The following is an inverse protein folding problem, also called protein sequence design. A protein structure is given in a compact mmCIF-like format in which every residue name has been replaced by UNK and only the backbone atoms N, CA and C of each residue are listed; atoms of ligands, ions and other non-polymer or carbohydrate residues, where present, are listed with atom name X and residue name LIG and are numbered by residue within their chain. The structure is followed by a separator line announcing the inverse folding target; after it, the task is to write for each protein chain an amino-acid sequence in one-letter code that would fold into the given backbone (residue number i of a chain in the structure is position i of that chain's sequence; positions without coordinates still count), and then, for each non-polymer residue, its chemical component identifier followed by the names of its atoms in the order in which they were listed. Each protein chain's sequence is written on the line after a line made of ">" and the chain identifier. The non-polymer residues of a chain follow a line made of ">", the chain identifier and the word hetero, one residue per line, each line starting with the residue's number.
data_IF_845841208905
#
_entry.id   IF_845841208905
#
_cell.length_a   1.000
_cell.length_b   1.000
_cell.length_c   1.000
_cell.angle_alpha   90.00
_cell.angle_beta   90.00
_cell.angle_gamma   90.00
#
_symmetry.space_group_name_H-M   'P 1'
#
loop_
_entity.id
_entity.type
_entity.pdbx_description
1 polymer ?
#
# COMPACT_ATOMS: atom_id res chain seq x y z
N UNK A 1 -13.66 -15.21 -28.79
CA UNK A 1 -14.13 -15.92 -27.50
C UNK A 1 -14.52 -14.45 -26.54
N UNK A 2 -15.22 -14.27 -25.84
CA UNK A 2 -15.86 -12.94 -25.05
C UNK A 2 -14.59 -13.19 -23.92
N UNK A 3 -13.95 -11.95 -23.88
CA UNK A 3 -13.15 -11.33 -22.93
C UNK A 3 -13.80 -11.61 -21.39
N UNK A 4 -13.36 -12.40 -20.64
CA UNK A 4 -13.60 -12.36 -19.02
C UNK A 4 -13.77 -11.21 -18.56
N UNK A 5 -14.79 -10.72 -18.14
CA UNK A 5 -15.02 -9.77 -16.90
C UNK A 5 -14.51 -9.89 -15.51
N UNK A 6 -13.43 -9.03 -14.83
CA UNK A 6 -12.98 -8.88 -13.63
C UNK A 6 -13.74 -8.54 -12.41
N UNK A 7 -14.29 -8.61 -11.51
CA UNK A 7 -14.62 -7.46 -10.30
C UNK A 7 -13.58 -7.64 -9.22
N UNK A 8 -13.19 -6.75 -9.08
CA UNK A 8 -11.89 -6.49 -7.88
C UNK A 8 -12.23 -6.15 -6.90
N UNK A 9 -12.60 -6.19 -5.43
CA UNK A 9 -12.47 -5.76 -4.36
C UNK A 9 -11.26 -5.86 -3.50
N UNK A 10 -10.62 -4.28 -3.12
CA UNK A 10 -9.46 -3.96 -2.56
C UNK A 10 -9.84 -2.53 -1.87
N UNK A 11 -8.94 -2.42 -0.60
CA UNK A 11 -8.63 -1.26 -0.31
C UNK A 11 -8.34 0.04 -1.63
N UNK A 12 -9.15 0.25 -2.16
CA UNK A 12 -8.51 0.98 -3.56
C UNK A 12 -8.97 2.88 -3.18
N UNK A 13 -9.81 3.16 -2.07
CA UNK A 13 -10.17 4.80 -1.64
C UNK A 13 -9.19 5.29 -0.24
N UNK A 14 -9.13 4.34 -0.19
CA UNK A 14 -7.97 4.75 1.35
C UNK A 14 -7.13 5.76 1.00
N UNK A 15 -7.16 6.58 1.53
CA UNK A 15 -6.19 7.68 1.48
C UNK A 15 -4.38 7.44 1.79
N UNK A 16 -3.88 5.95 1.75
CA UNK A 16 -2.52 5.83 1.98
C UNK A 16 -2.24 5.77 0.77
N UNK A 17 -0.97 5.36 0.23
CA UNK A 17 -0.15 5.55 -0.90
C UNK A 17 -0.16 4.02 -1.89
N UNK A 18 0.16 3.22 -0.49
CA UNK A 18 -0.02 1.83 -1.12
C UNK A 18 -1.23 1.06 -1.34
N UNK A 19 -2.09 1.61 -0.56
CA UNK A 19 -3.45 0.72 -1.27
C UNK A 19 -4.29 1.26 -2.31
N UNK A 20 -4.39 2.72 -2.53
CA UNK A 20 -4.62 3.30 -3.85
C UNK A 20 -3.52 2.36 -5.25
N UNK A 21 -2.07 2.45 -4.88
CA UNK A 21 -1.32 2.51 -6.02
C UNK A 21 -1.58 0.32 -6.09
N UNK A 22 -1.54 -0.65 -5.19
CA UNK A 22 -1.94 -1.56 -5.31
C UNK A 22 -3.15 -1.76 -5.90
N UNK A 23 -4.31 -1.07 -5.46
CA UNK A 23 -5.55 -1.27 -6.59
C UNK A 23 -5.30 -1.17 -8.01
N UNK A 24 -4.42 -0.14 -8.27
CA UNK A 24 -4.40 -0.16 -9.79
C UNK A 24 -3.83 -0.94 -9.82
N UNK A 25 -2.54 -1.28 -9.70
CA UNK A 25 -1.72 -2.27 -9.87
C UNK A 25 -2.61 -4.06 -9.73
N UNK A 26 -3.07 -4.37 -9.62
CA UNK A 26 -3.84 -5.43 -9.74
C UNK A 26 -5.14 -5.49 -10.94
N UNK A 27 -5.50 -4.12 -10.85
CA UNK A 27 -6.32 -3.80 -12.49
C UNK A 27 -5.51 -4.21 -13.42
N UNK A 28 -4.18 -3.38 -13.73
CA UNK A 28 -3.32 -3.52 -14.80
C UNK A 28 -2.89 -5.05 -14.94
N UNK A 29 -2.10 -5.51 -14.09
CA UNK A 29 -1.88 -6.88 -13.82
C UNK A 29 -2.89 -7.96 -14.50
N UNK A 30 -4.23 -7.66 -14.44
CA UNK A 30 -5.55 -8.78 -15.16
C UNK A 30 -5.49 -8.21 -16.08
N UNK A 31 -5.87 -6.55 -16.74
CA UNK A 31 -5.41 -6.46 -17.82
C UNK A 31 -4.79 -6.57 -18.59
N UNK A 32 -3.43 -6.82 -18.43
CA UNK A 32 -2.78 -7.61 -18.97
C UNK A 32 -2.76 -8.85 -19.79
N UNK A 33 -3.50 -9.46 -18.84
CA UNK A 33 -3.76 -11.14 -19.18
C UNK A 33 -5.04 -11.30 -20.37
N UNK A 34 -5.72 -10.03 -20.93
CA UNK A 34 -6.61 -9.92 -22.01
C UNK A 34 -7.72 -10.34 -21.60
N UNK A 35 -8.27 -9.28 -19.98
CA UNK A 35 -9.64 -9.48 -19.37
C UNK A 35 -9.67 -8.34 -19.48
N UNK A 36 -11.52 -7.80 -19.07
CA UNK A 36 -11.70 -6.28 -18.79
C UNK A 36 -11.74 -6.35 -16.91
N UNK A 37 -11.19 -5.73 -16.45
CA UNK A 37 -10.95 -5.83 -15.04
C UNK A 37 -11.48 -3.75 -14.52
N UNK A 38 -12.37 -4.28 -13.44
CA UNK A 38 -12.98 -3.20 -12.67
C UNK A 38 -12.98 -3.27 -11.27
N UNK A 39 -12.89 -2.24 -10.50
CA UNK A 39 -12.62 -1.96 -8.98
C UNK A 39 -14.14 -2.41 -8.76
N UNK A 40 -14.56 -2.72 -7.66
CA UNK A 40 -16.15 -2.69 -7.39
C UNK A 40 -15.54 -1.48 -6.35
N UNK A 41 -16.29 0.26 -6.06
CA UNK A 41 -16.05 0.88 -5.85
C UNK A 41 -16.72 1.16 -4.25
N UNK A 42 -16.90 0.17 -3.44
CA UNK A 42 -16.75 0.00 -2.09
C UNK A 42 -16.36 1.21 -1.53
N UNK A 43 -17.04 1.85 -0.98
CA UNK A 43 -16.40 2.87 0.52
C UNK A 43 -17.24 3.16 1.68
N UNK A 44 -17.08 2.28 2.13
CA UNK A 44 -17.83 1.82 3.87
C UNK A 44 -18.06 3.91 4.22
N UNK A 45 -18.85 4.26 4.67
CA UNK A 45 -19.54 5.41 5.35
C UNK A 45 -18.53 5.92 6.68
N UNK A 46 -18.42 4.79 7.72
CA UNK A 46 -16.59 5.08 8.09
C UNK A 46 -15.99 5.52 7.56
N UNK A 47 -15.04 4.64 6.65
CA UNK A 47 -14.42 5.30 5.59
C UNK A 47 -14.17 6.17 5.34
N UNK A 48 -15.23 6.73 4.94
CA UNK A 48 -15.27 8.52 3.95
C UNK A 48 -15.44 9.20 4.75
N UNK A 49 -16.03 8.89 6.26
CA UNK A 49 -15.58 10.11 7.27
C UNK A 49 -14.37 10.19 7.77
N UNK A 50 -13.44 8.86 7.77
CA UNK A 50 -12.45 8.99 8.52
C UNK A 50 -11.46 9.57 7.70
N UNK A 51 -11.35 9.54 5.86
CA UNK A 51 -10.57 10.48 5.17
C UNK A 51 -11.45 11.79 4.86
N UNK A 52 -12.15 12.52 4.72
CA UNK A 52 -12.78 13.09 4.42
C UNK A 52 -13.09 14.30 5.71
N UNK A 53 -13.35 13.72 7.26
CA UNK A 53 -12.73 14.53 8.39
C UNK A 53 -11.99 15.05 8.75
N UNK A 54 -11.57 16.17 8.72
CA UNK A 54 -10.25 17.04 9.05
C UNK A 54 -9.84 17.25 10.23
N UNK A 55 -10.77 16.22 10.77
CA UNK A 55 -11.17 16.22 12.71
C UNK A 55 -11.52 14.49 12.96
N UNK A 56 -10.53 14.18 13.54
CA UNK A 56 -11.32 12.68 14.20
C UNK A 56 -12.19 13.08 14.90
N UNK A 57 -13.98 12.66 14.69
CA UNK A 57 -15.23 12.77 15.55
C UNK A 57 -15.22 12.00 16.82
N UNK A 58 -14.12 12.09 17.30
CA UNK A 58 -14.28 11.52 19.20
C UNK A 58 -13.74 12.29 20.12
N UNK A 59 -14.88 12.93 20.72
CA UNK A 59 -15.12 13.98 21.65
C UNK A 59 -14.01 13.73 22.72
N UNK A 60 -13.03 13.34 22.73
CA UNK A 60 -11.64 13.43 23.94
C UNK A 60 -10.85 14.49 24.01
N UNK A 61 -10.66 14.87 25.03
CA UNK A 61 -9.99 16.11 24.98
C UNK A 61 -8.65 15.99 24.79
N UNK A 62 -8.19 14.33 24.68
CA UNK A 62 -6.74 13.78 23.82
C UNK A 62 -7.03 13.80 22.63
N UNK A 63 -8.17 13.83 21.57
CA UNK A 63 -8.20 14.27 20.20
C UNK A 63 -8.88 15.54 19.72
N UNK A 64 -9.18 16.32 21.13
CA UNK A 64 -9.35 17.80 20.35
C UNK A 64 -7.86 18.38 20.38
N UNK A 65 -6.89 18.02 21.84
CA UNK A 65 -5.30 18.58 21.27
C UNK A 65 -4.68 18.08 19.94
N UNK A 66 -4.78 16.72 19.37
CA UNK A 66 -4.49 16.38 18.48
C UNK A 66 -5.16 17.02 17.06
N UNK A 67 -6.16 17.25 17.39
CA UNK A 67 -7.26 18.01 15.69
C UNK A 67 -6.44 19.88 15.84
N UNK A 68 -6.25 20.23 17.09
CA UNK A 68 -5.56 21.29 16.67
C UNK A 68 -4.53 21.44 16.57
N UNK A 69 -3.95 20.41 16.79
CA UNK A 69 -2.16 20.37 15.74
C UNK A 69 -2.02 20.29 14.55
N UNK A 70 -3.35 19.51 13.98
CA UNK A 70 -3.53 19.75 12.37
C UNK A 70 -3.92 20.69 11.76
N UNK A 71 -4.88 21.60 12.35
CA UNK A 71 -5.42 22.43 11.93
C UNK A 71 -4.38 23.21 10.98
N UNK A 72 -2.64 23.45 11.53
CA UNK A 72 -1.68 23.86 10.53
C UNK A 72 -1.79 23.22 9.07
N UNK A 73 -2.16 22.27 9.07
CA UNK A 73 -2.28 20.76 7.69
C UNK A 73 -3.56 20.89 6.94
N UNK A 74 -4.29 21.45 7.28
CA UNK A 74 -5.37 21.74 6.86
C UNK A 74 -5.67 21.81 5.30
N UNK A 75 -5.19 22.70 5.08
CA UNK A 75 -4.88 23.07 3.64
C UNK A 75 -4.02 21.60 2.54
N UNK A 76 -3.01 21.15 3.01
CA UNK A 76 -2.51 20.23 2.71
C UNK A 76 -2.98 19.00 2.76
N UNK A 77 -3.44 18.96 3.43
CA UNK A 77 -4.36 17.52 3.87
C UNK A 77 -5.54 17.35 2.79
N UNK A 78 -5.96 18.96 2.53
CA UNK A 78 -7.29 19.15 1.52
C UNK A 78 -6.95 18.69 -0.06
N UNK A 79 -5.41 19.15 -0.08
CA UNK A 79 -4.79 19.30 -1.45
C UNK A 79 -4.54 17.46 -1.52
N UNK A 80 -4.19 16.89 -0.61
CA UNK A 80 -3.68 15.48 -0.47
C UNK A 80 -4.98 14.75 -0.67
N UNK A 81 -6.44 14.80 -0.56
CA UNK A 81 -7.83 14.08 -0.75
C UNK A 81 -8.18 14.39 -2.15
N UNK A 82 -8.06 15.82 -2.52
CA UNK A 82 -8.37 16.18 -4.43
C UNK A 82 -7.01 15.45 -5.08
N UNK A 83 -5.95 15.47 -5.01
CA UNK A 83 -5.09 14.66 -5.74
C UNK A 83 -5.17 12.52 -5.57
N UNK A 84 -5.56 12.40 -4.74
CA UNK A 84 -5.83 10.88 -3.87
C UNK A 84 -7.57 10.82 -4.96
N UNK A 85 -8.39 11.64 -4.83
CA UNK A 85 -9.48 11.06 -5.63
C UNK A 85 -9.78 11.67 -7.26
N UNK A 86 -8.65 12.53 -7.47
CA UNK A 86 -8.30 12.95 -8.55
C UNK A 86 -7.34 11.55 -9.73
N UNK A 87 -6.70 10.84 -8.80
CA UNK A 87 -5.86 9.90 -9.41
C UNK A 87 -6.94 8.68 -9.53
N UNK A 88 -7.79 8.19 -7.80
CA UNK A 88 -8.58 7.36 -8.45
C UNK A 88 -9.52 6.88 -9.42
N UNK A 89 -9.96 8.60 -10.14
CA UNK A 89 -10.87 8.49 -10.83
C UNK A 89 -10.42 8.55 -12.42
N UNK A 90 -9.24 8.90 -12.20
CA UNK A 90 -8.71 8.85 -13.57
C UNK A 90 -7.78 7.56 -13.73
N UNK A 91 -7.24 6.96 -13.15
CA UNK A 91 -6.77 5.81 -13.32
C UNK A 91 -7.17 4.33 -13.16
N UNK A 92 -8.20 4.25 -11.88
CA UNK A 92 -9.15 3.58 -11.52
C UNK A 92 -10.12 2.71 -12.77
N UNK A 93 -10.66 1.91 -12.60
CA UNK A 93 -11.78 1.73 -13.72
C UNK A 93 -13.08 1.13 -12.43
N UNK A 94 -13.88 1.80 -12.69
CA UNK A 94 -14.48 2.16 -11.23
C UNK A 94 -16.11 1.89 -11.68
N UNK A 95 -16.59 1.16 -10.38
CA UNK A 95 -17.94 0.72 -10.72
C UNK A 95 -18.96 1.92 -10.18
N UNK A 96 -20.37 1.80 -10.00
CA UNK A 96 -21.10 2.87 -9.28
C UNK A 96 -20.49 2.54 -8.08
N UNK A 97 -20.62 3.81 -7.51
CA UNK A 97 -20.10 3.96 -5.85
C UNK A 97 -21.36 2.95 -5.22
N UNK A 98 -20.97 2.13 -3.78
CA UNK A 98 -21.27 1.31 -2.92
C UNK A 98 -21.20 2.02 -1.35
N UNK A 99 -22.43 2.32 -0.21
CA UNK A 99 -21.48 2.69 0.81
C UNK A 99 -21.76 1.86 1.80
N UNK A 100 -22.88 0.90 1.43
CA UNK A 100 -23.40 -0.72 2.49
C UNK A 100 -23.30 -1.65 1.91
N UNK A 101 -22.76 -2.31 2.94
CA UNK A 101 -22.41 -3.68 2.22
C UNK A 101 -23.01 -4.82 1.66
N UNK A 102 -24.74 -4.35 2.32
CA UNK A 102 -26.07 -4.72 1.70
C UNK A 102 -26.09 -4.72 -0.12
N UNK A 103 -25.32 -2.98 -0.28
CA UNK A 103 -25.66 -2.93 -1.99
C UNK A 103 -24.44 -3.62 -2.64
N UNK A 104 -23.64 -4.07 -2.09
CA UNK A 104 -22.95 -5.15 -3.01
C UNK A 104 -23.55 -6.01 -3.65
N UNK A 105 -24.80 -6.55 -3.18
CA UNK A 105 -25.32 -7.67 -4.30
C UNK A 105 -25.89 -7.24 -5.49
N UNK A 106 -26.09 -5.85 -5.90
CA UNK A 106 -26.10 -5.28 -7.18
C UNK A 106 -25.28 -5.92 -8.21
N UNK A 107 -24.50 -5.88 -8.05
CA UNK A 107 -22.99 -6.37 -8.59
C UNK A 107 -23.01 -8.05 -8.49
N UNK A 108 -23.36 -8.64 -7.75
CA UNK A 108 -23.29 -10.40 -7.83
C UNK A 108 -22.99 -10.90 -9.02
N UNK A 109 -23.98 -10.49 -9.76
CA UNK A 109 -23.30 -11.07 -11.29
C UNK A 109 -23.16 -10.18 -12.43
N UNK A 110 -22.11 -9.03 -12.33
CA UNK A 110 -21.98 -8.17 -12.97
C UNK A 110 -20.43 -8.69 -13.56
N UNK A 111 -19.88 -9.94 -13.09
CA UNK A 111 -18.24 -10.50 -13.78
C UNK A 111 -18.48 -12.14 -13.38
N UNK A 112 -17.64 -12.74 -14.29
CA UNK A 112 -17.33 -13.68 -14.83
C UNK A 112 -16.65 -14.24 -13.16
N UNK A 113 -15.33 -13.35 -12.88
CA UNK A 113 -15.00 -13.59 -11.93
C UNK A 113 -14.59 -12.48 -10.83
N UNK A 114 -14.56 -12.96 -9.45
CA UNK A 114 -14.41 -11.39 -8.50
C UNK A 114 -13.22 -11.80 -7.56
N UNK A 115 -12.64 -10.99 -7.89
CA UNK A 115 -10.99 -11.11 -7.32
C UNK A 115 -11.09 -10.18 -5.52
N UNK A 116 -10.56 -10.88 -4.31
CA UNK A 116 -10.29 -10.34 -3.45
C UNK A 116 -8.89 -9.98 -3.42
N UNK A 117 -8.63 -8.65 -3.49
CA UNK A 117 -7.52 -8.47 -4.47
C UNK A 117 -6.41 -8.06 -3.00
N UNK A 118 -5.20 -7.34 -3.07
CA UNK A 118 -4.00 -7.49 -2.51
C UNK A 118 -4.54 -6.62 -1.03
N UNK A 119 -3.40 -5.75 -0.38
CA UNK A 119 -3.50 -5.37 0.80
C UNK A 119 -3.86 -6.09 1.81
N UNK A 120 -4.05 -5.53 3.22
CA UNK A 120 -4.54 -6.05 4.33
C UNK A 120 -5.76 -6.37 4.44
N UNK A 121 -6.68 -6.47 3.24
CA UNK A 121 -7.93 -6.66 3.31
C UNK A 121 -8.50 -7.82 4.12
N UNK A 122 -7.71 -8.68 4.63
CA UNK A 122 -7.74 -9.74 5.73
C UNK A 122 -7.39 -9.78 6.75
N UNK A 123 -7.31 -8.36 7.35
CA UNK A 123 -6.85 -8.02 8.77
C UNK A 123 -7.68 -7.23 9.30
N UNK A 124 -8.72 -7.85 10.32
CA UNK A 124 -9.43 -6.97 11.22
C UNK A 124 -8.83 -6.53 12.05
N UNK A 125 -7.57 -5.94 12.50
CA UNK A 125 -6.53 -5.13 13.02
C UNK A 125 -6.56 -3.50 11.90
N UNK A 126 -7.48 -3.78 10.56
CA UNK A 126 -6.44 -2.53 9.90
C UNK A 126 -7.38 -1.41 10.10
N UNK A 127 -6.86 0.12 9.75
CA UNK A 127 -8.10 0.42 10.30
C UNK A 127 -9.17 0.68 9.35
N UNK A 128 -9.59 0.16 8.43
CA UNK A 128 -10.19 0.29 7.44
C UNK A 128 -11.86 -0.30 8.07
N UNK A 129 -11.20 -1.51 9.55
CA UNK A 129 -11.99 -2.10 10.45
C UNK A 129 -12.32 -1.41 11.83
N UNK A 130 -11.57 -0.47 12.43
CA UNK A 130 -11.13 -0.31 13.21
C UNK A 130 -13.06 -0.08 14.32
N UNK A 131 -12.81 -0.86 14.97
CA UNK A 131 -14.24 -0.69 16.15
C UNK A 131 -15.11 -1.52 15.29
N UNK A 132 -15.27 -2.09 14.38
CA UNK A 132 -16.25 -2.94 13.59
C UNK A 132 -15.85 -4.70 14.10
N UNK A 133 -17.12 -5.48 13.82
CA UNK A 133 -16.98 -6.77 14.04
C UNK A 133 -16.28 -7.73 12.48
N UNK A 134 -16.32 -8.80 12.92
CA UNK A 134 -15.73 -9.25 11.69
C UNK A 134 -17.29 -10.01 10.40
N UNK A 135 -18.09 -9.31 10.89
CA UNK A 135 -18.88 -9.05 9.36
C UNK A 135 -18.44 -8.04 8.02
N UNK A 136 -17.87 -6.88 9.14
CA UNK A 136 -16.83 -5.99 8.33
C UNK A 136 -16.32 -6.26 7.08
N UNK A 137 -15.51 -7.94 7.15
CA UNK A 137 -14.48 -8.47 6.15
C UNK A 137 -15.67 -9.04 4.92
N UNK A 138 -16.41 -9.24 5.50
CA UNK A 138 -17.68 -9.60 4.27
C UNK A 138 -17.68 -9.20 2.77
N UNK A 139 -17.34 -8.08 2.60
CA UNK A 139 -17.26 -7.52 1.33
C UNK A 139 -16.20 -7.66 0.64
N UNK A 140 -15.27 -8.16 1.58
CA UNK A 140 -13.16 -8.46 0.80
C UNK A 140 -13.35 -9.84 0.98
N UNK A 141 -13.84 -10.93 1.44
CA UNK A 141 -14.22 -12.07 1.51
C UNK A 141 -15.63 -12.36 0.14
N UNK A 142 -15.68 -11.24 0.15
CA UNK A 142 -16.94 -11.76 -1.52
C UNK A 142 -17.85 -12.40 -1.16
N UNK A 143 -18.39 -12.40 -0.04
CA UNK A 143 -19.83 -12.88 -0.14
C UNK A 143 -21.03 -12.43 -0.43
N UNK A 144 -21.21 -11.94 -0.93
CA UNK A 144 -22.38 -11.07 -1.93
C UNK A 144 -22.30 -11.63 -3.53
N UNK A 145 -21.55 -12.28 -3.73
CA UNK A 145 -21.86 -13.00 -4.90
C UNK A 145 -21.11 -14.75 -4.60
N UNK A 146 -22.13 -15.69 -5.79
CA UNK A 146 -21.99 -16.99 -5.63
C UNK A 146 -21.03 -17.18 -6.88
N UNK A 147 -20.60 -15.91 -7.85
CA UNK A 147 -19.46 -16.16 -8.68
C UNK A 147 -18.39 -16.46 -8.61
N UNK A 148 -17.18 -17.40 -9.34
CA UNK A 148 -16.09 -17.76 -9.65
C UNK A 148 -15.44 -16.50 -8.44
N UNK A 149 -14.65 -16.89 -6.88
CA UNK A 149 -14.05 -16.31 -6.11
C UNK A 149 -12.67 -16.57 -5.95
N UNK A 150 -11.78 -15.67 -6.24
CA UNK A 150 -9.77 -15.71 -6.11
C UNK A 150 -9.73 -14.54 -5.15
N UNK A 151 -8.14 -15.27 -4.53
CA UNK A 151 -7.34 -14.29 -3.87
C UNK A 151 -6.50 -13.73 -4.32
N UNK A 152 -5.84 -12.61 -4.73
CA UNK A 152 -4.61 -12.15 -5.25
C UNK A 152 -4.21 -11.27 -3.80
N UNK A 153 -3.15 -11.79 -3.62
CA UNK A 153 -1.81 -11.40 -2.90
C UNK A 153 -2.68 -10.52 -1.34
N UNK A 154 -3.53 -11.03 -1.43
CA UNK A 154 -4.65 -10.59 0.32
C UNK A 154 -3.52 -10.76 1.38
N UNK A 155 -3.66 -10.06 2.67
CA UNK A 155 -2.81 -10.41 3.60
C UNK A 155 -3.36 -10.20 5.18
N UNK A 156 -3.31 -11.19 5.58
CA UNK A 156 -3.67 -10.89 7.28
C UNK A 156 -2.86 -9.91 7.85
N UNK A 157 -1.70 -9.40 7.80
CA UNK A 157 -1.08 -8.61 7.96
C UNK A 157 -0.54 -9.42 9.46
N UNK A 158 -0.81 -8.79 10.67
CA UNK A 158 -0.74 -9.12 11.81
C UNK A 158 -1.95 -9.86 12.93
N UNK A 159 -2.81 -10.59 11.87
CA UNK A 159 -4.03 -11.28 12.57
C UNK A 159 -3.36 -12.88 13.32
N UNK A 160 -3.66 -13.12 14.41
CA UNK A 160 -3.37 -14.41 14.94
C UNK A 160 -3.56 -15.62 13.72
N UNK A 161 -3.20 -16.79 13.84
CA UNK A 161 -3.58 -18.04 13.68
C UNK A 161 -4.90 -18.50 14.25
N UNK A 162 -5.18 -18.40 15.57
CA UNK A 162 -7.04 -18.05 15.89
C UNK A 162 -8.03 -16.76 14.99
N UNK A 163 -7.42 -16.12 14.82
CA UNK A 163 -8.44 -14.65 14.19
C UNK A 163 -8.44 -15.14 12.89
N UNK A 164 -7.19 -15.66 11.71
CA UNK A 164 -7.65 -16.22 10.94
C UNK A 164 -8.52 -17.42 10.38
N UNK A 165 -8.98 -18.40 11.94
CA UNK A 165 -9.81 -19.21 11.81
C UNK A 165 -11.21 -18.77 11.74
N UNK A 166 -11.58 -17.55 12.56
CA UNK A 166 -12.84 -17.11 12.19
C UNK A 166 -13.40 -16.90 10.27
N UNK A 167 -12.71 -16.78 9.56
CA UNK A 167 -12.46 -16.23 8.43
C UNK A 167 -12.25 -17.49 7.25
N UNK A 168 -12.14 -18.63 7.59
CA UNK A 168 -11.53 -20.00 6.61
C UNK A 168 -12.93 -20.45 6.67
N UNK A 169 -14.07 -20.46 6.93
CA UNK A 169 -15.31 -20.61 6.62
C UNK A 169 -15.42 -20.08 4.75
N UNK A 170 -15.24 -18.95 4.96
CA UNK A 170 -15.31 -17.66 3.53
C UNK A 170 -14.20 -17.91 3.13
N UNK A 171 -13.39 -18.18 3.46
CA UNK A 171 -11.87 -18.66 2.38
C UNK A 171 -12.11 -20.26 1.69
N UNK A 172 -12.78 -20.89 2.29
CA UNK A 172 -13.39 -22.04 1.54
C UNK A 172 -13.49 -21.82 0.15
N UNK A 173 -14.78 -20.73 0.41
CA UNK A 173 -15.92 -20.45 -0.72
C UNK A 173 -14.75 -20.47 -2.33
N UNK A 174 -13.28 -19.81 -1.73
CA UNK A 174 -12.90 -19.33 -3.03
C UNK A 174 -12.29 -20.94 -3.79
N UNK A 175 -12.53 -20.26 -5.80
CA UNK A 175 -11.49 -21.26 -6.01
C UNK A 175 -10.47 -21.59 -5.75
N UNK A 176 -9.37 -20.15 -6.20
CA UNK A 176 -8.12 -20.34 -5.89
C UNK A 176 -7.61 -18.94 -4.58
N UNK A 177 -6.97 -19.57 -3.51
CA UNK A 177 -6.18 -18.87 -2.70
C UNK A 177 -4.61 -18.26 -2.77
N UNK A 178 -4.51 -16.84 -2.92
CA UNK A 178 -2.79 -16.56 -2.77
C UNK A 178 -2.83 -15.50 -1.66
N UNK A 179 -1.57 -15.28 -1.09
CA UNK A 179 -1.46 -14.38 -0.50
C UNK A 179 0.07 -13.76 -0.86
N UNK A 180 0.38 -12.19 -0.53
CA UNK A 180 1.59 -12.14 -0.81
C UNK A 180 3.15 -12.56 -0.05
N UNK A 181 2.87 -12.38 1.46
CA UNK A 181 3.51 -12.74 2.17
C UNK A 181 3.77 -14.88 2.25
N UNK A 182 4.98 -14.85 2.88
CA UNK A 182 5.55 -16.38 3.02
C UNK A 182 4.48 -17.22 3.76
N UNK A 183 4.57 -16.79 5.20
CA UNK A 183 4.14 -17.16 6.14
C UNK A 183 2.82 -16.90 6.27
N UNK A 184 2.14 -15.79 5.64
CA UNK A 184 0.62 -15.71 5.48
C UNK A 184 0.25 -17.00 4.67
N UNK A 185 0.93 -17.18 3.38
CA UNK A 185 0.18 -17.92 2.32
C UNK A 185 0.20 -19.61 3.14
N UNK A 186 1.28 -20.02 3.78
CA UNK A 186 1.66 -20.66 4.55
C UNK A 186 0.40 -21.48 5.54
N UNK A 187 0.09 -20.65 6.34
CA UNK A 187 -0.88 -20.17 7.39
C UNK A 187 -2.30 -20.33 6.96
N UNK A 188 -2.40 -19.35 6.01
CA UNK A 188 -3.91 -19.89 5.18
C UNK A 188 -4.07 -21.10 4.72
N UNK A 189 -2.95 -21.45 4.03
CA UNK A 189 -3.09 -22.90 3.88
C UNK A 189 -3.45 -23.86 4.35
N UNK A 190 -2.39 -24.12 5.76
CA UNK A 190 -2.91 -25.09 6.45
C UNK A 190 -4.43 -25.04 7.59
N UNK A 191 -4.86 -23.91 7.69
CA UNK A 191 -6.08 -23.65 8.17
C UNK A 191 -7.03 -24.14 7.22
N UNK A 192 -6.94 -23.60 6.12
CA UNK A 192 -8.23 -24.16 4.79
C UNK A 192 -8.07 -25.18 4.59
N UNK A 193 -6.92 -26.30 4.21
CA UNK A 193 -6.74 -27.31 3.77
C UNK A 193 -6.25 -27.70 3.05
N UNK A 194 -5.54 -26.79 2.28
CA UNK A 194 -5.69 -26.83 0.82
C UNK A 194 -4.50 -25.98 0.15
N UNK A 195 -3.72 -25.78 -0.72
CA UNK A 195 -2.83 -24.42 -1.20
C UNK A 195 -3.07 -23.20 -0.84
N UNK A 196 -2.55 -22.41 -0.81
CA UNK A 196 -2.20 -21.08 -0.55
C UNK A 196 -1.27 -20.62 -1.60
N UNK A 197 -1.36 -20.35 -2.56
CA UNK A 197 -0.06 -19.28 -3.61
C UNK A 197 0.50 -18.04 -2.73
N UNK A 198 2.30 -18.34 -2.92
CA UNK A 198 2.59 -16.99 -2.49
C UNK A 198 3.42 -16.50 -3.50
N UNK A 199 2.28 -14.81 -3.86
CA UNK A 199 2.21 -14.44 -5.05
C UNK A 199 3.07 -12.67 -4.89
N UNK A 200 3.53 -12.29 -5.88
CA UNK A 200 3.74 -10.70 -5.84
C UNK A 200 2.73 -10.05 -5.18
N UNK A 201 3.36 -8.96 -4.70
CA UNK A 201 1.92 -7.82 -4.67
C UNK A 201 2.11 -7.07 -5.91
N UNK A 202 0.96 -6.80 -6.70
CA UNK A 202 0.91 -6.41 -7.43
C UNK A 202 1.75 -4.93 -8.10
N UNK A 203 1.74 -4.11 -6.92
CA UNK A 203 3.15 -3.09 -7.76
C UNK A 203 4.15 -3.15 -7.72
N UNK A 204 4.78 -4.37 -7.75
CA UNK A 204 5.50 -5.39 -8.34
C UNK A 204 5.49 -5.96 -9.94
N UNK A 205 4.21 -6.41 -10.29
CA UNK A 205 3.87 -6.90 -11.43
C UNK A 205 3.80 -6.04 -12.41
N UNK A 206 3.50 -4.40 -12.26
CA UNK A 206 3.68 -3.20 -12.89
C UNK A 206 5.45 -2.75 -12.91
N UNK A 207 5.71 -2.74 -14.32
CA UNK A 207 7.17 -2.50 -14.12
C UNK A 207 7.48 -0.69 -14.40
N UNK A 208 8.73 -0.64 -13.41
CA UNK A 208 9.32 1.12 -13.52
C UNK A 208 8.73 1.94 -14.57
N UNK A 209 8.93 1.46 -15.66
CA UNK A 209 8.39 2.40 -17.02
C UNK A 209 7.06 2.97 -17.23
N UNK A 210 6.30 1.48 -16.33
CA UNK A 210 4.73 2.24 -16.30
C UNK A 210 3.88 3.17 -15.13
N UNK A 211 5.16 2.58 -14.35
CA UNK A 211 4.93 3.58 -13.21
C UNK A 211 4.85 5.23 -13.17
N UNK A 212 6.35 5.15 -14.09
CA UNK A 212 7.04 6.80 -14.83
C UNK A 212 5.41 7.10 -15.34
N UNK A 213 4.92 6.75 -16.66
CA UNK A 213 4.30 7.35 -17.10
C UNK A 213 2.79 7.28 -16.64
N UNK A 214 2.22 6.74 -15.74
CA UNK A 214 1.64 7.35 -14.80
C UNK A 214 1.59 8.73 -13.71
N UNK A 215 2.86 8.63 -13.67
CA UNK A 215 3.43 9.73 -12.60
C UNK A 215 3.98 11.05 -13.15
N UNK A 216 3.91 11.01 -15.02
CA UNK A 216 4.44 11.92 -15.22
C UNK A 216 3.82 12.99 -15.55
N UNK A 217 2.43 13.71 -15.22
CA UNK A 217 2.03 14.61 -14.88
C UNK A 217 2.07 15.14 -13.42
N UNK A 218 2.56 14.74 -12.65
CA UNK A 218 2.15 14.88 -11.20
C UNK A 218 3.77 15.79 -10.72
N UNK A 219 5.14 15.50 -12.04
CA UNK A 219 6.49 16.05 -11.69
C UNK A 219 6.55 17.47 -11.43
N UNK A 220 5.37 18.16 -11.56
CA UNK A 220 4.96 19.81 -12.16
C UNK A 220 4.20 19.93 -10.99
N UNK A 221 3.41 19.75 -10.30
CA UNK A 221 2.60 19.95 -9.31
C UNK A 221 3.50 20.35 -7.83
N UNK A 222 4.41 19.96 -7.73
CA UNK A 222 4.90 19.53 -6.42
C UNK A 222 6.01 20.88 -6.60
N UNK A 223 6.65 21.61 -5.73
CA UNK A 223 7.76 22.72 -5.45
C UNK A 223 8.86 21.55 -4.35
N UNK A 224 9.45 20.88 -5.26
CA UNK A 224 10.48 19.83 -4.78
C UNK A 224 11.93 20.51 -4.85
N UNK A 225 12.78 20.43 -3.87
CA UNK A 225 14.07 20.45 -4.53
C UNK A 225 14.66 19.93 -5.40
N UNK A 226 15.17 20.74 -6.30
CA UNK A 226 16.41 19.57 -7.29
C UNK A 226 17.02 18.08 -6.63
N UNK A 227 17.00 18.35 -5.82
CA UNK A 227 17.80 17.11 -5.39
C UNK A 227 17.61 17.09 -3.78
N UNK A 228 17.14 16.23 -3.56
CA UNK A 228 16.33 15.35 -1.85
C UNK A 228 16.89 14.31 -1.99
N UNK A 229 16.84 13.94 -0.61
CA UNK A 229 16.51 12.22 0.20
C UNK A 229 15.12 12.69 0.85
N UNK A 230 14.47 11.34 0.43
CA UNK A 230 12.90 11.42 0.75
C UNK A 230 12.84 10.51 2.34
N UNK A 231 12.02 10.92 2.90
CA UNK A 231 11.97 10.10 4.36
C UNK A 231 10.34 9.53 4.76
N UNK A 232 9.83 8.71 4.24
CA UNK A 232 8.63 8.35 4.21
C UNK A 232 8.07 7.34 5.80
N UNK A 233 7.63 7.97 6.38
CA UNK A 233 7.44 7.24 7.59
C UNK A 233 5.73 7.08 7.96
N UNK A 234 5.06 5.88 8.18
CA UNK A 234 3.71 6.05 8.77
C UNK A 234 3.66 5.96 10.25
N UNK A 235 4.28 6.33 10.80
CA UNK A 235 4.00 6.61 12.43
C UNK A 235 3.67 8.25 12.78
N UNK A 236 2.90 8.37 13.94
CA UNK A 236 2.09 9.45 14.38
C UNK A 236 3.14 10.51 14.89
N UNK A 237 2.77 11.63 15.33
CA UNK A 237 3.58 12.98 15.57
C UNK A 237 4.41 12.90 16.40
N UNK A 238 4.12 11.84 17.87
CA UNK A 238 5.37 11.46 18.87
C UNK A 238 6.42 10.98 18.11
N UNK A 239 6.24 9.95 17.68
CA UNK A 239 7.40 9.54 16.96
C UNK A 239 8.42 10.12 16.53
N UNK A 240 7.43 10.87 15.09
CA UNK A 240 8.54 11.60 14.18
C UNK A 240 8.95 12.70 14.96
N UNK A 241 8.50 13.13 16.02
CA UNK A 241 8.94 14.50 16.49
C UNK A 241 10.13 14.26 17.53
N UNK A 242 10.06 12.94 17.72
CA UNK A 242 11.81 11.85 18.76
C UNK A 242 12.32 12.00 17.41
N UNK A 243 11.99 12.01 16.18
CA UNK A 243 13.26 11.08 14.92
C UNK A 243 13.60 12.74 14.38
N UNK A 244 12.87 13.70 14.70
CA UNK A 244 13.14 14.63 14.06
C UNK A 244 14.37 15.64 13.87
N UNK A 245 15.33 15.51 15.11
CA UNK A 245 16.80 15.51 14.90
C UNK A 245 17.57 15.14 13.43
N UNK A 246 17.34 13.57 13.68
CA UNK A 246 17.99 12.44 13.23
C UNK A 246 17.55 12.68 11.72
N UNK A 247 15.95 13.24 11.09
CA UNK A 247 15.97 13.70 9.69
C UNK A 247 16.58 14.81 9.31
N UNK A 248 16.85 15.65 10.08
CA UNK A 248 18.01 17.00 10.20
C UNK A 248 19.34 16.36 9.84
N UNK A 249 19.94 15.28 10.58
CA UNK A 249 20.94 14.87 10.41
C UNK A 249 21.38 14.37 9.21
N UNK A 250 20.27 13.58 8.34
CA UNK A 250 20.30 12.84 7.18
C UNK A 250 20.48 14.28 6.15
N UNK A 251 19.56 15.10 6.24
CA UNK A 251 20.27 16.71 5.45
C UNK A 251 21.66 16.87 5.48
N UNK A 252 21.84 17.34 6.80
CA UNK A 252 23.22 17.62 6.86
C UNK A 252 24.53 16.86 6.07
N UNK A 253 24.26 15.33 6.56
CA UNK A 253 25.31 14.05 5.70
C UNK A 253 25.31 14.10 4.55
N UNK A 254 24.19 14.04 3.84
CA UNK A 254 23.93 14.63 2.37
C UNK A 254 24.14 15.91 1.74
N UNK A 255 24.25 17.28 2.81
CA UNK A 255 24.33 18.30 2.19
C UNK A 255 22.92 18.71 1.31
N UNK A 256 21.76 18.44 1.57
CA UNK A 256 20.59 18.46 0.58
C UNK A 256 19.62 18.46 1.43
N UNK A 257 18.42 19.28 0.99
CA UNK A 257 16.88 19.02 2.25
C UNK A 257 16.60 17.22 2.07
N UNK A 258 15.38 17.16 2.83
CA UNK A 258 14.93 16.11 3.50
C UNK A 258 13.36 16.47 2.85
N UNK A 259 12.76 15.82 2.14
CA UNK A 259 11.02 15.84 2.02
C UNK A 259 10.30 14.67 2.81
N UNK A 260 10.32 15.29 3.38
CA UNK A 260 9.29 14.20 4.73
C UNK A 260 7.75 14.10 4.46
N UNK A 261 7.91 12.77 4.36
CA UNK A 261 6.53 12.64 3.90
C UNK A 261 5.31 11.37 4.73
N UNK A 262 4.97 12.02 5.73
CA UNK A 262 4.32 11.59 7.47
C UNK A 262 3.10 12.05 7.48
N UNK A 263 2.53 11.22 6.67
CA UNK A 263 0.68 11.78 6.93
C UNK A 263 -0.03 11.91 8.23
N UNK A 264 0.51 10.91 9.08
CA UNK A 264 -0.55 10.95 10.90
C UNK A 264 0.53 12.01 11.89
N UNK A 265 1.25 12.95 11.05
CA UNK A 265 2.35 13.34 12.01
C UNK A 265 2.52 14.78 11.67
N UNK A 266 2.33 15.60 12.87
CA UNK A 266 3.00 17.44 12.53
C UNK A 266 4.40 17.53 12.74
N UNK A 267 4.85 18.20 11.99
CA UNK A 267 6.56 18.49 12.09
C UNK A 267 6.38 19.87 11.60
N UNK A 268 7.85 20.29 12.22
CA UNK A 268 8.10 21.87 11.17
C UNK A 268 8.76 21.90 10.50
N UNK A 269 8.77 22.73 9.56
CA UNK A 269 9.38 22.71 7.91
C UNK A 269 10.37 23.54 8.07
N UNK A 270 11.81 23.35 7.61
CA UNK A 270 12.50 24.31 7.46
C UNK A 270 13.87 24.48 6.19
N UNK A 271 14.20 24.78 5.64
CA UNK A 271 15.72 24.54 4.75
C UNK A 271 16.38 23.19 4.61
N UNK A 272 16.14 22.73 5.97
CA UNK A 272 16.61 20.99 6.41
C UNK A 272 15.68 20.22 5.77
N UNK A 273 14.16 19.89 6.16
CA UNK A 273 12.84 19.66 6.13
C UNK A 273 11.97 20.42 5.41
N UNK A 274 11.29 19.63 4.06
CA UNK A 274 10.82 20.02 3.20
C UNK A 274 9.70 19.20 2.98
N UNK A 275 8.01 19.78 3.20
CA UNK A 275 6.60 18.84 3.35
C UNK A 275 6.33 18.34 2.35
N UNK A 276 6.47 17.10 2.44
CA UNK A 276 6.08 16.35 1.04
C UNK A 276 4.47 15.66 1.54
N UNK A 277 3.80 15.71 2.83
CA UNK A 277 2.39 15.35 2.53
C UNK A 277 1.16 15.96 1.80
N UNK A 278 1.15 16.82 1.03
CA UNK A 278 0.25 17.12 0.24
C UNK A 278 0.75 16.28 -0.94
N UNK A 279 1.20 15.08 -1.26
CA UNK A 279 1.39 14.12 -2.30
C UNK A 279 0.22 13.25 -2.40
N UNK A 280 -0.35 13.34 -3.50
CA UNK A 280 -1.26 12.22 -4.05
C UNK A 280 -0.12 11.09 -4.32
N UNK A 281 -1.35 9.95 -5.08
CA UNK A 281 -0.54 8.90 -5.96
C UNK A 281 0.48 8.55 -6.88
N UNK A 282 0.37 9.65 -7.81
CA UNK A 282 0.67 10.14 -8.66
C UNK A 282 1.99 10.98 -8.58
N UNK A 283 2.07 11.71 -7.83
CA UNK A 283 2.97 12.72 -6.66
C UNK A 283 4.18 11.97 -6.35
N UNK A 284 3.72 11.25 -5.35
CA UNK A 284 4.62 9.93 -4.41
C UNK A 284 5.37 8.97 -5.27
N UNK A 285 4.51 8.26 -6.57
CA UNK A 285 6.05 7.50 -7.46
C UNK A 285 6.43 8.56 -7.87
N UNK A 286 6.50 10.17 -7.95
CA UNK A 286 7.22 10.75 -9.04
C UNK A 286 8.10 11.34 -7.80
N UNK A 287 7.97 11.14 -6.41
CA UNK A 287 8.68 11.47 -5.20
C UNK A 287 9.59 10.97 -5.29
N UNK A 288 9.43 9.55 -5.03
CA UNK A 288 10.87 8.23 -5.05
C UNK A 288 11.52 8.26 -6.30
N UNK A 289 10.65 8.14 -7.46
CA UNK A 289 11.77 7.83 -8.84
C UNK A 289 12.88 8.87 -9.04
N UNK A 290 12.63 10.29 -8.44
CA UNK A 290 13.72 11.47 -8.48
C UNK A 290 14.29 11.29 -7.06
N UNK A 291 13.93 10.43 -5.66
CA UNK A 291 14.70 10.82 -4.80
C UNK A 291 16.38 9.94 -4.98
N UNK A 292 16.79 10.94 -4.35
CA UNK A 292 18.70 10.44 -4.32
C UNK A 292 18.94 9.33 -3.02
N UNK A 293 17.93 8.98 -2.02
CA UNK A 293 17.89 8.12 -1.75
C UNK A 293 16.59 7.97 -0.97
N UNK A 294 15.95 6.93 -0.77
CA UNK A 294 14.88 6.51 0.24
C UNK A 294 15.44 6.12 1.73
N UNK A 295 14.51 6.48 2.41
CA UNK A 295 14.34 5.90 4.15
C UNK A 295 13.20 5.95 4.40
N UNK A 296 12.83 4.94 4.80
CA UNK A 296 11.56 4.50 5.24
C UNK A 296 11.01 3.01 6.07
N UNK A 297 9.62 3.26 6.67
CA UNK A 297 9.30 2.66 7.41
C UNK A 297 8.06 1.79 6.83
N UNK A 298 7.50 2.54 5.50
CA UNK A 298 6.80 1.59 5.03
C UNK A 298 7.03 0.30 4.03
N UNK A 299 5.71 -0.45 3.80
CA UNK A 299 5.82 -1.65 2.84
C UNK A 299 6.07 -1.23 1.48
N UNK A 300 5.17 -0.65 0.75
CA UNK A 300 5.01 -0.21 -0.32
C UNK A 300 5.60 1.16 -1.16
N UNK A 301 6.27 1.94 0.14
CA UNK A 301 7.82 2.70 0.28
C UNK A 301 8.95 1.69 -0.23
N UNK A 302 8.96 0.90 0.26
CA UNK A 302 10.24 -0.25 0.19
C UNK A 302 10.38 -0.52 -1.43
N UNK A 303 8.92 -1.19 -1.61
CA UNK A 303 8.52 -2.01 -2.88
C UNK A 303 8.73 -0.76 -4.15
N UNK A 304 8.44 0.43 -3.72
CA UNK A 304 8.18 1.63 -5.24
C UNK A 304 9.67 1.72 -5.41
N UNK A 305 10.60 1.94 -4.28
CA UNK A 305 11.87 2.26 -4.43
C UNK A 305 12.66 1.30 -4.99
N UNK A 306 12.19 0.30 -4.75
CA UNK A 306 12.83 -1.45 -5.11
C UNK A 306 12.77 -1.21 -6.75
N UNK A 307 11.64 -1.67 -7.51
CA UNK A 307 10.44 -1.14 -8.87
C UNK A 307 11.19 -0.20 -9.60
N UNK A 308 11.27 1.14 -8.89
CA UNK A 308 11.86 2.21 -9.32
C UNK A 308 13.21 2.55 -9.98
N UNK A 309 13.88 1.65 -9.15
CA UNK A 309 15.78 1.35 -8.78
C UNK A 309 16.24 2.49 -8.47
N UNK A 310 15.20 3.15 -7.21
CA UNK A 310 16.25 4.43 -6.26
C UNK A 310 16.80 3.42 -5.38
N UNK A 311 17.76 4.42 -5.01
CA UNK A 311 18.69 3.63 -3.57
C UNK A 311 17.87 3.88 -2.50
N UNK A 312 17.43 3.14 -1.69
CA UNK A 312 16.79 2.83 0.09
C UNK A 312 17.44 2.48 0.66
N UNK A 313 16.82 2.48 2.33
CA UNK A 313 17.23 1.76 3.44
C UNK A 313 15.75 1.42 3.95
N UNK A 314 15.51 0.41 4.42
CA UNK A 314 13.86 0.04 4.45
C UNK A 314 14.23 -0.15 6.32
N UNK A 315 13.62 0.83 7.42
CA UNK A 315 13.64 0.62 8.80
C UNK A 315 12.75 -0.74 9.10
N UNK A 316 12.87 -1.77 9.53
CA UNK A 316 12.67 -2.83 10.13
C UNK A 316 13.15 -3.23 11.76
N UNK A 317 12.20 -3.28 12.47
CA UNK A 317 12.99 -4.03 13.45
C UNK A 317 12.89 -5.75 13.82
N UNK A 318 12.49 -6.11 12.83
CA UNK A 318 12.13 -7.66 12.91
C UNK A 318 11.08 -8.28 13.49
N UNK A 319 10.01 -7.99 13.83
CA UNK A 319 8.99 -7.52 14.63
C UNK A 319 7.73 -7.64 14.22
N UNK A 320 6.71 -8.29 14.23
CA UNK A 320 4.74 -8.00 13.82
C UNK A 320 5.26 -7.83 12.57
N UNK A 321 4.47 -6.36 12.17
CA UNK A 321 4.33 -6.55 10.18
C UNK A 321 5.13 -6.08 9.80
N UNK A 322 6.49 -5.57 10.52
CA UNK A 322 7.80 -5.05 9.52
C UNK A 322 8.48 -6.67 9.16
N UNK A 323 8.20 -7.81 9.34
CA UNK A 323 8.65 -9.04 9.22
C UNK A 323 8.24 -9.30 7.30
N UNK A 324 7.26 -8.39 6.91
CA UNK A 324 6.79 -8.21 5.75
C UNK A 324 6.94 -8.04 4.78
N UNK A 325 8.46 -6.83 5.06
CA UNK A 325 9.17 -5.79 4.72
C UNK A 325 10.39 -6.98 4.36
N UNK A 326 10.83 -7.66 5.31
CA UNK A 326 12.15 -8.24 5.09
C UNK A 326 11.85 -9.74 4.52
N UNK A 327 10.77 -10.14 4.55
CA UNK A 327 10.63 -11.37 3.61
C UNK A 327 10.61 -10.74 2.56
N UNK A 328 9.81 -10.02 1.87
CA UNK A 328 9.99 -9.50 0.14
C UNK A 328 11.92 -9.34 -0.06
N UNK A 329 12.52 -8.36 0.88
CA UNK A 329 13.79 -7.53 0.94
C UNK A 329 14.45 -9.35 0.56
N UNK A 330 14.35 -10.37 1.62
CA UNK A 330 15.32 -11.43 1.31
C UNK A 330 14.78 -12.30 0.40
N UNK A 331 13.61 -12.09 -0.33
CA UNK A 331 13.29 -13.14 -1.64
C UNK A 331 13.97 -12.73 -2.97
N UNK A 332 14.04 -10.91 -2.55
CA UNK A 332 14.80 -10.11 -3.90
C UNK A 332 15.98 -9.96 -3.22
N UNK A 333 16.56 -10.23 -2.89
CA UNK A 333 18.35 -10.42 -2.64
C UNK A 333 18.95 -8.70 -2.43
N UNK A 334 17.60 -8.38 -1.39
CA UNK A 334 18.19 -7.00 -1.37
C UNK A 334 18.52 -6.33 0.44
N UNK A 335 18.57 -7.68 1.18
CA UNK A 335 18.16 -7.65 2.49
C UNK A 335 19.30 -6.52 3.42
N UNK A 336 20.41 -6.24 2.41
CA UNK A 336 21.36 -5.15 2.92
C UNK A 336 21.12 -3.76 2.66
N UNK A 337 19.54 -3.38 2.36
CA UNK A 337 19.05 -2.55 2.65
C UNK A 337 17.86 -2.07 3.83
N UNK A 338 18.22 -3.33 4.55
CA UNK A 338 17.58 -3.12 6.30
C UNK A 338 18.19 -2.75 7.05
N UNK A 339 17.31 -1.30 7.83
CA UNK A 339 18.07 -0.90 9.21
C UNK A 339 17.21 -0.90 9.98
N UNK A 340 17.40 -1.02 11.33
CA UNK A 340 16.83 -1.36 12.83
C UNK A 340 15.91 -0.13 12.70
N UNK A 341 15.81 1.27 12.50
CA UNK A 341 15.53 2.44 12.38
C UNK A 341 16.03 3.65 11.67
N UNK A 342 15.74 4.80 11.76
CA UNK A 342 16.28 6.34 11.48
C UNK A 342 17.50 6.58 11.97
N UNK A 343 18.05 5.97 13.73
CA UNK A 343 19.59 5.83 13.95
C UNK A 343 20.11 5.49 13.10
N UNK A 344 20.26 4.16 12.75
CA UNK A 344 20.85 3.21 11.83
C UNK A 344 21.35 3.51 10.54
N UNK A 345 19.78 4.33 10.01
CA UNK A 345 19.93 5.07 8.77
C UNK A 345 21.20 6.15 8.81
N UNK A 346 21.06 6.78 9.54
CA UNK A 346 21.98 7.87 9.70
C UNK A 346 23.45 7.48 9.76
N UNK A 347 24.06 5.92 10.56
CA UNK A 347 24.82 5.61 11.00
C UNK A 347 25.07 5.18 9.45
N UNK A 348 24.90 4.12 9.09
CA UNK A 348 25.17 3.99 7.52
C UNK A 348 25.32 4.79 6.63
N UNK A 349 24.60 6.04 6.38
CA UNK A 349 25.04 7.17 5.63
C UNK A 349 26.38 7.69 5.98
N UNK A 350 26.55 8.13 6.93
CA UNK A 350 27.81 8.64 7.86
C UNK A 350 29.11 7.48 7.36
N UNK A 351 28.94 6.26 7.58
CA UNK A 351 30.16 5.31 7.25
C UNK A 351 29.88 4.86 5.56
N UNK A 352 29.39 5.09 5.42
CA UNK A 352 28.97 4.13 3.88
C UNK A 352 28.18 5.00 2.60
N UNK A 353 27.82 6.47 3.08
CA UNK A 353 27.46 7.49 1.80
C UNK A 353 25.56 6.65 1.34
N UNK A 354 25.63 6.53 0.32
CA UNK A 354 24.08 6.60 -0.19
C UNK A 354 24.51 5.24 -0.78
N UNK A 355 23.64 4.29 -0.56
CA UNK A 355 23.26 3.03 -0.58
C UNK A 355 23.92 2.76 -2.42
N UNK A 356 23.87 1.74 -3.06
CA UNK A 356 24.13 1.53 -4.27
C UNK A 356 22.50 0.85 -5.15
N UNK A 357 22.16 1.38 -5.90
CA UNK A 357 20.80 0.68 -6.96
C UNK A 357 20.94 -0.80 -6.60
N UNK A 358 20.19 -1.48 -6.31
CA UNK A 358 19.57 -2.82 -6.24
C UNK A 358 18.88 -3.62 -7.88
N UNK A 359 20.26 -4.12 -8.28
CA UNK A 359 19.40 -4.92 -9.40
C UNK A 359 18.76 -6.03 -9.14
N UNK A 360 17.14 -6.24 -8.82
CA UNK A 360 15.91 -7.13 -8.53
C UNK A 360 15.97 -8.10 -9.90
N UNK A 361 15.89 -7.64 -10.90
CA UNK A 361 15.41 -8.22 -12.22
C UNK A 361 15.57 -9.69 -12.30
N UNK A 362 16.63 -9.97 -12.06
CA UNK A 362 17.03 -11.62 -11.73
C UNK A 362 15.96 -12.07 -10.44
N UNK A 363 16.59 -11.63 -9.27
CA UNK A 363 15.21 -12.47 -8.31
C UNK A 363 13.74 -12.34 -8.23
N UNK A 364 13.78 -11.44 -9.18
CA UNK A 364 12.26 -10.81 -9.31
C UNK A 364 11.35 -11.44 -10.77
N UNK A 365 12.31 -12.45 -11.64
CA UNK A 365 11.77 -12.27 -12.88
C UNK A 365 11.12 -13.79 -12.68
N UNK A 366 11.72 -14.79 -12.09
CA UNK A 366 10.91 -16.30 -11.74
C UNK A 366 9.95 -15.86 -10.74
N UNK A 367 9.60 -15.21 -10.08
CA UNK A 367 8.75 -14.90 -9.31
C UNK A 367 7.66 -13.81 -9.30
N UNK A 368 7.67 -12.71 -10.62
CA UNK A 368 7.04 -12.70 -11.58
C UNK A 368 6.29 -13.27 -12.26
N UNK A 369 7.14 -14.19 -12.98
CA UNK A 369 5.99 -15.27 -14.12
C UNK A 369 5.39 -16.28 -13.15
N UNK A 370 5.83 -16.69 -11.93
CA UNK A 370 4.60 -17.59 -11.35
C UNK A 370 3.40 -17.07 -10.71
N UNK A 371 3.34 -15.18 -10.32
CA UNK A 371 2.43 -14.19 -10.18
C UNK A 371 1.41 -14.05 -11.43
N UNK A 372 2.13 -13.76 -12.86
CA UNK A 372 1.40 -14.20 -13.64
C UNK A 372 0.56 -15.09 -14.09
N UNK A 373 1.35 -16.26 -14.11
CA UNK A 373 0.84 -17.58 -14.35
C UNK A 373 -0.52 -17.86 -13.43
N UNK A 374 -0.27 -17.40 -12.06
CA UNK A 374 -1.09 -17.43 -11.14
C UNK A 374 -2.71 -16.74 -11.88
N UNK A 375 -2.45 -15.71 -12.26
CA UNK A 375 -3.75 -14.86 -12.80
C UNK A 375 -4.00 -15.18 -14.20
N UNK A 376 -3.01 -15.80 -15.33
CA UNK A 376 -3.39 -16.43 -16.62
C UNK A 376 -4.49 -18.16 -15.76
N UNK A 377 -4.25 -18.79 -14.93
CA UNK A 377 -4.84 -19.86 -14.56
C UNK A 377 -5.87 -19.26 -14.17
N UNK A 378 -6.02 -18.44 -13.33
CA UNK A 378 -7.50 -18.05 -12.90
C UNK A 378 -8.69 -17.27 -14.17
N UNK A 379 -8.14 -17.36 -14.82
CA UNK A 379 -9.20 -16.83 -15.82
C UNK A 379 -9.25 -17.60 -16.47
N UNK A 380 -8.71 -18.73 -17.15
CA UNK A 380 -8.86 -19.93 -17.83
C UNK A 380 -9.76 -21.05 -16.93
N UNK A 381 -9.54 -21.06 -15.77
CA UNK A 381 -10.46 -22.10 -15.09
C UNK A 381 -12.01 -22.03 -15.51
#
# INVERSE_FOLDING_TARGET
>A
MRLSSVGIVTYHAAYNFGSVLQALGTQIAFEKHGCSASIINYRPSGQRAFYETLYRTNRSLKTLINDLSLISVKSDRLLRAERFERFINQQLNLTECVEKASDLGKFADSFDIYVSGSDQILNIHSNEYSGSDWDAMKPYLLDFTNRRKVSYASSPANMTRDEIKHIVPDLQKFTMLSAREQDAAEMIGQLVGRPCANVLDPTLLVGADSWRRIATRAADEMNLPKKYALIYSLNGTKTVMQQYSLYRRVSDILNMPVVLIAPFAWFPTNKHIVDGRAAGPAEFINIIDHAIVVITDSYHGTLFSMNLGTPFLSMSNGKGSSTRKDQVLHRMQASESIVKGIEDAVHYLERSGIPSVRDITKPLAGVRQFSKDYIAHTLDL
#
